data_IF_019155672532
#
_entry.id   IF_019155672532
#
_cell.length_a   1.000
_cell.length_b   1.000
_cell.length_c   1.000
_cell.angle_alpha   90.00
_cell.angle_beta   90.00
_cell.angle_gamma   90.00
#
_symmetry.space_group_name_H-M   'P 1'
#
loop_
_entity.id
_entity.type
_entity.pdbx_description
1 polymer ?
#
# COMPACT_ATOMS: atom_id res chain seq x y z
N UNK A 1 1.67 -0.44 -15.72
CA UNK A 1 0.27 -0.89 -16.54
C UNK A 1 -0.74 0.24 -15.97
N UNK A 2 -2.02 -0.04 -16.94
CA UNK A 2 -2.78 1.70 -17.19
C UNK A 2 -4.24 1.12 -16.05
N UNK A 3 -5.01 2.17 -15.49
CA UNK A 3 -5.87 2.10 -14.73
C UNK A 3 -6.73 0.77 -14.63
N UNK A 4 -7.43 0.49 -16.32
CA UNK A 4 -7.93 -0.37 -16.66
C UNK A 4 -7.25 -1.37 -16.28
N UNK A 5 -5.92 -1.92 -16.94
CA UNK A 5 -5.09 -3.10 -16.31
C UNK A 5 -5.21 -3.67 -14.67
N UNK A 6 -5.07 -2.35 -13.59
CA UNK A 6 -5.41 -2.75 -12.52
C UNK A 6 -6.66 -2.87 -11.84
N UNK A 7 -7.47 -2.38 -13.03
CA UNK A 7 -9.31 -2.50 -12.53
C UNK A 7 -9.32 -4.60 -12.98
N UNK A 8 -8.68 -5.12 -14.10
CA UNK A 8 -9.03 -6.46 -14.54
C UNK A 8 -8.53 -7.30 -13.71
N UNK A 9 -7.41 -6.92 -12.80
CA UNK A 9 -6.53 -7.90 -12.18
C UNK A 9 -7.69 -8.44 -10.84
N UNK A 10 -7.63 -9.76 -11.06
CA UNK A 10 -8.26 -10.80 -10.52
C UNK A 10 -8.25 -10.89 -8.69
N UNK A 11 -7.94 -9.77 -8.47
CA UNK A 11 -7.71 -9.49 -6.80
C UNK A 11 -9.26 -10.02 -6.14
N UNK A 12 -10.36 -9.93 -6.16
CA UNK A 12 -11.55 -10.31 -5.53
C UNK A 12 -11.45 -11.97 -5.41
N UNK A 13 -10.87 -12.30 -6.55
CA UNK A 13 -10.98 -14.00 -6.35
C UNK A 13 -9.91 -14.49 -5.80
N UNK A 14 -8.35 -13.84 -5.24
CA UNK A 14 -7.45 -14.20 -4.42
C UNK A 14 -7.91 -13.68 -2.82
N UNK A 15 -8.90 -12.45 -2.56
CA UNK A 15 -9.25 -12.14 -1.62
C UNK A 15 -9.94 -13.19 -0.71
N UNK A 16 -9.68 -13.26 0.27
CA UNK A 16 -10.69 -13.67 1.61
C UNK A 16 -12.06 -12.81 1.40
N UNK A 17 -13.12 -13.67 2.14
CA UNK A 17 -14.38 -12.64 2.00
C UNK A 17 -13.71 -11.48 3.18
N UNK A 18 -13.22 -11.50 3.79
CA UNK A 18 -13.20 -11.10 5.46
C UNK A 18 -11.47 -10.34 5.24
N UNK A 19 -11.00 -8.98 4.26
CA UNK A 19 -9.95 -9.33 4.36
C UNK A 19 -9.62 -7.33 4.37
N UNK A 20 -8.20 -7.09 4.28
CA UNK A 20 -7.67 -5.93 4.29
C UNK A 20 -7.00 -5.37 3.24
N UNK A 21 -7.48 -4.59 2.75
CA UNK A 21 -6.61 -4.07 1.34
C UNK A 21 -4.96 -2.74 1.58
N UNK A 22 -4.08 -2.48 1.03
CA UNK A 22 -3.09 -1.74 1.73
C UNK A 22 -2.84 -1.02 0.35
N UNK A 23 -3.44 -0.34 -0.55
CA UNK A 23 -3.17 0.54 -1.94
C UNK A 23 -2.26 1.60 -1.87
N UNK A 24 -0.78 1.61 -2.36
CA UNK A 24 -0.37 3.20 -1.76
C UNK A 24 -0.51 3.51 -3.60
N UNK A 25 -0.48 4.90 -3.29
CA UNK A 25 -1.03 6.40 -4.54
C UNK A 25 0.19 7.25 -4.23
N UNK A 26 -0.13 7.95 -4.79
CA UNK A 26 0.66 9.35 -4.81
C UNK A 26 -1.00 10.56 -4.86
N UNK A 27 -0.78 11.64 -4.51
CA UNK A 27 -1.32 12.58 -4.43
C UNK A 27 -2.12 12.68 -5.45
N UNK A 28 -1.66 12.48 -7.05
CA UNK A 28 -2.35 12.97 -8.69
C UNK A 28 -3.25 11.35 -8.76
N UNK A 29 -3.39 10.58 -8.15
CA UNK A 29 -3.26 9.28 -8.67
C UNK A 29 -4.61 8.94 -7.22
N UNK A 30 -5.31 9.63 -6.44
CA UNK A 30 -5.63 9.50 -5.33
C UNK A 30 -6.93 9.34 -5.81
N UNK A 31 -7.48 9.64 -6.49
CA UNK A 31 -9.16 9.19 -6.85
C UNK A 31 -8.95 8.11 -7.90
N UNK A 32 -8.16 8.03 -8.40
CA UNK A 32 -8.07 6.71 -9.44
C UNK A 32 -7.48 5.45 -7.99
N UNK A 33 -7.07 5.63 -6.95
CA UNK A 33 -6.93 4.29 -6.38
C UNK A 33 -8.13 4.22 -5.92
N UNK A 34 -9.09 5.18 -5.39
CA UNK A 34 -10.77 4.81 -4.55
C UNK A 34 -11.33 3.96 -5.93
N UNK A 35 -11.10 4.08 -7.30
CA UNK A 35 -12.17 3.20 -8.08
C UNK A 35 -11.12 2.23 -7.57
N UNK A 36 -10.12 2.01 -8.30
CA UNK A 36 -9.29 0.54 -8.52
C UNK A 36 -10.11 -0.69 -6.93
N UNK A 37 -9.27 0.54 -5.63
CA UNK A 37 -10.24 -0.79 -4.48
C UNK A 37 -11.62 -1.11 -4.56
N UNK A 38 -12.47 -0.46 -5.02
CA UNK A 38 -13.75 -0.35 -5.41
C UNK A 38 -13.85 -1.42 -6.04
N UNK A 39 -13.50 -1.44 -7.33
CA UNK A 39 -13.31 -2.66 -8.70
C UNK A 39 -12.89 -4.39 -8.08
N UNK A 40 -12.03 -3.79 -6.80
CA UNK A 40 -11.76 -5.12 -6.30
C UNK A 40 -12.13 -5.84 -5.20
N UNK A 41 -13.16 -4.73 -4.48
CA UNK A 41 -14.51 -5.58 -4.35
C UNK A 41 -13.73 -4.75 -2.62
N UNK A 42 -13.36 -3.62 -2.50
CA UNK A 42 -13.09 -3.13 -1.18
C UNK A 42 -13.53 -1.95 -1.16
N UNK A 43 -13.76 -1.84 0.52
CA UNK A 43 -14.32 -0.40 0.88
C UNK A 43 -13.02 0.79 1.67
N UNK A 44 -12.88 1.94 1.04
CA UNK A 44 -11.92 2.48 1.47
C UNK A 44 -12.22 3.12 2.64
N UNK A 45 -11.34 2.88 3.88
CA UNK A 45 -11.82 3.24 5.05
C UNK A 45 -10.97 4.89 5.22
N UNK A 46 -9.79 5.17 5.43
CA UNK A 46 -9.07 5.75 5.30
C UNK A 46 -7.71 5.83 4.82
N UNK A 47 -6.69 6.85 4.98
CA UNK A 47 -5.49 7.09 4.12
C UNK A 47 -4.25 7.08 5.35
N UNK A 48 -3.08 6.56 5.34
CA UNK A 48 -2.15 6.54 6.11
C UNK A 48 -0.91 7.14 5.29
N UNK A 49 -0.35 8.08 5.56
CA UNK A 49 0.27 8.86 5.16
C UNK A 49 1.96 8.62 5.66
N UNK A 50 2.82 8.34 4.89
CA UNK A 50 4.48 8.60 5.37
C UNK A 50 4.95 9.57 4.14
N UNK A 51 5.89 10.19 5.68
CA UNK A 51 6.30 11.47 5.30
C UNK A 51 7.47 10.99 5.23
N UNK A 52 8.26 11.18 4.11
CA UNK A 52 9.64 10.66 4.01
C UNK A 52 10.56 12.32 4.10
N UNK A 53 11.55 11.66 5.01
CA UNK A 53 12.78 12.57 5.42
C UNK A 53 14.17 12.85 5.11
N UNK A 54 14.41 13.66 4.96
CA UNK A 54 16.06 13.25 4.63
C UNK A 54 16.91 13.21 5.85
N UNK A 55 18.27 13.07 5.58
CA UNK A 55 19.05 12.60 7.22
C UNK A 55 18.74 13.60 8.13
N UNK A 56 18.37 14.90 7.90
CA UNK A 56 18.91 16.49 8.54
C UNK A 56 17.27 16.39 9.41
N UNK A 57 16.50 15.62 8.73
CA UNK A 57 14.73 15.46 9.59
C UNK A 57 13.82 16.16 8.70
N UNK A 58 14.42 17.54 7.75
CA UNK A 58 13.21 17.98 7.08
C UNK A 58 12.43 17.27 5.99
N UNK A 59 11.45 17.54 5.75
CA UNK A 59 10.91 16.66 4.65
C UNK A 59 11.74 16.81 3.27
N UNK A 60 11.78 15.09 2.59
CA UNK A 60 12.39 15.12 1.22
C UNK A 60 11.40 15.24 0.11
N UNK A 61 11.43 16.26 -0.32
CA UNK A 61 11.18 16.91 -1.22
C UNK A 61 11.27 16.33 -2.99
N UNK A 62 10.08 16.52 -3.39
CA UNK A 62 10.49 16.24 -4.88
C UNK A 62 9.91 17.23 -5.43
N UNK A 63 10.38 17.55 -6.82
CA UNK A 63 10.37 18.83 -7.69
C UNK A 63 8.62 18.64 -8.20
N UNK A 64 8.61 20.34 -8.62
CA UNK A 64 7.06 20.34 -9.33
C UNK A 64 7.09 22.12 -9.13
N UNK A 65 5.95 22.35 -10.02
CA UNK A 65 5.45 23.73 -10.51
C UNK A 65 4.48 23.92 -9.35
N UNK A 66 3.89 23.32 -8.37
CA UNK A 66 2.91 23.91 -7.66
C UNK A 66 3.24 23.37 -6.34
N UNK A 67 2.80 22.80 -5.40
CA UNK A 67 3.42 22.14 -4.24
C UNK A 67 4.87 20.63 -4.41
N UNK A 68 5.14 20.79 -3.92
CA UNK A 68 6.55 19.69 -3.99
C UNK A 68 6.71 18.59 -3.21
N UNK A 69 6.09 17.40 -3.59
CA UNK A 69 5.71 16.53 -2.77
C UNK A 69 7.05 15.80 -1.75
N UNK A 70 6.11 15.46 -0.86
CA UNK A 70 7.42 15.11 0.33
C UNK A 70 6.58 13.27 0.97
N UNK A 71 5.77 13.06 0.58
CA UNK A 71 4.96 12.31 1.08
C UNK A 71 4.33 10.78 0.06
N UNK A 72 4.03 10.00 0.56
CA UNK A 72 3.43 8.87 -0.37
C UNK A 72 1.82 8.65 0.28
N UNK A 73 1.09 8.02 0.03
CA UNK A 73 -0.30 7.46 0.74
C UNK A 73 -1.14 6.35 0.60
N UNK A 74 -0.95 5.63 1.35
CA UNK A 74 -1.85 4.34 1.33
C UNK A 74 -3.04 4.00 1.74
N UNK A 75 -3.92 3.94 0.99
CA UNK A 75 -5.00 4.04 0.90
C UNK A 75 -5.74 2.32 1.90
N UNK A 76 -5.97 2.43 3.06
CA UNK A 76 -6.42 0.80 3.42
C UNK A 76 -8.21 1.44 3.48
N UNK A 77 -8.72 -0.26 2.77
CA UNK A 77 -9.70 -0.54 3.00
C UNK A 77 -10.16 -2.22 3.11
N UNK A 78 -11.11 -2.11 3.30
CA UNK A 78 -11.61 -3.17 4.13
C UNK A 78 -12.89 -4.13 3.26
N UNK A 79 -12.71 -5.18 2.99
CA UNK A 79 -13.88 -6.49 2.75
C UNK A 79 -14.59 -7.16 3.74
N UNK A 80 -15.92 -6.92 3.79
CA UNK A 80 -16.10 -7.56 4.85
C UNK A 80 -16.43 -6.81 6.07
N UNK A 81 -16.05 -7.67 7.06
CA UNK A 81 -16.09 -6.90 8.38
C UNK A 81 -14.49 -6.72 9.23
N UNK A 82 -13.64 -7.35 8.76
CA UNK A 82 -12.70 -7.40 9.64
C UNK A 82 -12.14 -6.15 9.77
N UNK A 83 -11.89 -6.36 11.72
CA UNK A 83 -10.93 -5.74 12.44
C UNK A 83 -9.33 -5.75 12.38
N UNK A 84 -8.97 -4.26 12.86
CA UNK A 84 -7.36 -4.10 13.17
C UNK A 84 -7.51 -5.32 14.34
N UNK A 85 -6.03 -5.94 14.25
CA UNK A 85 -5.77 -6.95 15.60
C UNK A 85 -5.35 -6.09 17.20
N UNK A 86 -5.21 -5.14 16.65
CA UNK A 86 -4.39 -4.42 17.50
C UNK A 86 -4.89 -3.19 18.39
N UNK A 87 -4.51 -2.23 18.88
CA UNK A 87 -4.81 -0.57 19.38
C UNK A 87 -4.53 0.22 17.77
N UNK A 88 -5.58 1.02 17.10
CA UNK A 88 -5.18 1.41 15.82
C UNK A 88 -3.67 2.23 15.72
N UNK A 89 -3.06 1.79 14.73
CA UNK A 89 -2.04 2.95 14.34
C UNK A 89 -2.35 4.27 13.89
N UNK A 90 -1.55 5.70 14.43
CA UNK A 90 -1.95 6.33 13.90
C UNK A 90 -1.74 6.40 12.11
N UNK A 91 -2.86 7.72 11.68
CA UNK A 91 -2.89 7.40 10.01
C UNK A 91 -1.28 8.33 9.83
N UNK A 92 -0.40 8.06 9.97
CA UNK A 92 0.93 8.65 9.85
C UNK A 92 2.41 8.25 9.89
N UNK A 93 3.02 8.13 9.40
CA UNK A 93 4.42 7.47 10.14
C UNK A 93 5.41 8.53 9.37
N UNK A 94 6.66 8.52 9.53
CA UNK A 94 7.98 9.36 9.23
C UNK A 94 9.08 8.21 8.72
N UNK A 95 9.62 8.30 7.71
CA UNK A 95 11.31 7.89 8.06
C UNK A 95 11.67 8.26 7.05
N UNK A 96 12.87 7.67 6.87
CA UNK A 96 14.31 8.32 6.12
C UNK A 96 13.50 7.91 4.59
N UNK A 97 13.81 8.68 2.89
CA UNK A 97 13.88 8.51 2.00
C UNK A 97 14.31 6.95 1.55
N UNK A 98 13.96 6.12 0.60
CA UNK A 98 14.16 5.03 0.23
C UNK A 98 14.48 5.02 -1.45
N UNK A 99 15.27 4.17 -1.99
CA UNK A 99 15.22 4.33 -3.34
C UNK A 99 13.57 4.10 -3.82
N UNK A 100 13.33 4.50 -5.17
CA UNK A 100 12.46 4.58 -5.52
C UNK A 100 11.80 3.41 -5.83
N UNK A 101 10.06 3.54 -5.16
CA UNK A 101 9.39 2.51 -5.23
C UNK A 101 9.75 1.46 -4.23
N UNK A 102 11.05 1.67 -3.31
CA UNK A 102 10.86 1.00 -2.13
C UNK A 102 10.18 1.50 -0.65
N UNK A 103 9.09 0.53 -0.20
CA UNK A 103 8.45 0.76 0.83
C UNK A 103 9.44 0.50 2.39
N UNK A 104 9.30 1.33 3.25
CA UNK A 104 10.51 1.23 4.86
C UNK A 104 9.74 -0.18 5.17
N UNK A 105 10.82 -1.26 5.79
CA UNK A 105 10.17 -2.17 6.90
C UNK A 105 8.90 -1.70 8.11
N UNK A 106 8.89 -0.35 8.22
CA UNK A 106 8.30 0.00 8.81
C UNK A 106 6.40 -0.29 8.88
N UNK A 107 6.59 -0.06 7.46
CA UNK A 107 5.13 -0.41 6.63
C UNK A 107 4.65 -1.56 6.93
N UNK A 108 5.66 -2.56 6.84
CA UNK A 108 5.33 -4.23 6.54
C UNK A 108 5.23 -4.80 8.08
N UNK A 109 5.92 -4.06 9.13
CA UNK A 109 5.63 -4.48 10.39
C UNK A 109 4.40 -3.77 10.70
N UNK A 110 3.72 -3.01 10.54
CA UNK A 110 2.79 -2.04 10.59
C UNK A 110 1.51 -3.26 10.18
N UNK A 111 1.84 -3.44 9.40
CA UNK A 111 0.21 -3.91 8.14
C UNK A 111 0.23 -5.69 9.50
N UNK A 112 1.56 -5.92 9.72
CA UNK A 112 1.45 -7.68 10.10
C UNK A 112 0.80 -7.54 11.64
N UNK A 113 1.28 -6.12 12.67
CA UNK A 113 0.65 -5.69 13.75
C UNK A 113 -0.66 -5.59 13.34
N UNK A 114 -1.15 -4.93 12.13
CA UNK A 114 -2.57 -4.59 12.59
C UNK A 114 -3.15 -5.01 11.59
N UNK A 115 -3.24 -6.40 10.65
CA UNK A 115 -4.22 -7.13 9.83
C UNK A 115 -3.49 -8.55 10.37
N UNK A 116 -4.52 -9.36 9.72
CA UNK A 116 -4.75 -10.94 9.84
C UNK A 116 -3.76 -11.35 8.44
N UNK A 117 -3.25 -12.32 8.58
CA UNK A 117 -2.22 -12.67 7.50
C UNK A 117 -3.08 -14.09 6.59
N UNK A 118 -2.92 -14.66 5.99
CA UNK A 118 -1.58 -14.44 5.19
C UNK A 118 -1.90 -13.43 4.46
N UNK A 119 -0.59 -12.83 3.72
CA UNK A 119 -0.09 -11.52 3.49
C UNK A 119 0.37 -11.95 1.61
N UNK A 120 -0.23 -10.67 0.79
CA UNK A 120 0.24 -10.56 -0.61
C UNK A 120 0.91 -9.33 -1.18
N UNK A 121 1.86 -9.31 -1.49
CA UNK A 121 2.38 -8.27 -2.07
C UNK A 121 2.06 -8.62 -3.77
N UNK A 122 1.84 -7.25 -3.95
CA UNK A 122 1.50 -7.16 -5.85
C UNK A 122 2.36 -6.03 -6.05
N UNK A 123 3.41 -6.22 -7.00
CA UNK A 123 4.58 -5.44 -7.66
C UNK A 123 5.71 -5.64 -6.91
N UNK A 124 5.69 -6.70 -5.94
CA UNK A 124 6.97 -6.94 -5.05
C UNK A 124 8.33 -6.44 -6.07
N UNK A 125 8.86 -6.04 -4.90
CA UNK A 125 10.48 -5.53 -5.33
C UNK A 125 11.25 -6.41 -4.62
N UNK A 126 11.09 -7.16 -3.33
CA UNK A 126 12.01 -7.94 -2.44
C UNK A 126 10.89 -8.87 -2.06
N UNK A 127 11.27 -10.23 -1.81
CA UNK A 127 10.91 -10.97 -0.75
C UNK A 127 10.69 -11.01 0.66
N UNK A 128 9.76 -11.18 1.82
CA UNK A 128 9.53 -10.92 2.94
C UNK A 128 9.68 -12.29 3.12
N UNK A 129 9.45 -13.07 4.46
CA UNK A 129 9.20 -14.01 5.29
C UNK A 129 7.53 -13.94 5.79
N UNK A 130 7.32 -14.73 5.34
CA UNK A 130 5.08 -14.85 5.37
C UNK A 130 4.57 -14.32 4.85
N UNK A 131 5.19 -13.55 3.60
CA UNK A 131 4.81 -12.47 2.58
C UNK A 131 4.65 -13.50 1.16
N UNK A 132 2.93 -13.15 0.72
CA UNK A 132 3.36 -13.92 -1.23
C UNK A 132 3.83 -12.85 -1.62
N UNK A 133 4.11 -13.36 -2.94
CA UNK A 133 4.50 -12.05 -3.66
C UNK A 133 4.04 -12.10 -5.04
N UNK A 134 3.73 -10.93 -6.03
CA UNK A 134 3.42 -11.18 -7.72
C UNK A 134 3.61 -9.94 -8.13
N UNK A 135 4.67 -9.69 -9.61
CA UNK A 135 5.44 -8.65 -9.88
C UNK A 135 6.15 -9.59 -11.07
N UNK A 136 6.96 -8.23 -11.52
CA UNK A 136 8.17 -8.52 -12.73
C UNK A 136 9.08 -8.71 -12.12
N UNK A 137 9.42 -7.44 -10.69
CA UNK A 137 10.72 -7.70 -10.09
C UNK A 137 11.57 -8.86 -9.58
N UNK A 138 10.59 -9.67 -8.70
CA UNK A 138 11.48 -10.86 -8.53
C UNK A 138 10.06 -11.89 -8.49
N UNK A 139 10.65 -13.42 -8.28
CA UNK A 139 10.32 -14.61 -8.95
C UNK A 139 8.75 -14.27 -8.14
N UNK A 140 7.24 -14.61 -8.71
CA UNK A 140 6.10 -14.41 -7.85
C UNK A 140 6.16 -16.27 -7.56
N UNK A 141 5.62 -16.05 -6.38
CA UNK A 141 4.96 -16.92 -5.29
C UNK A 141 3.27 -17.60 -5.38
N UNK A 142 2.55 -16.65 -6.13
CA UNK A 142 1.45 -16.65 -6.40
C UNK A 142 0.65 -16.39 -7.63
N UNK A 143 0.05 -17.01 -8.61
CA UNK A 143 -0.90 -16.74 -9.94
C UNK A 143 -1.50 -15.98 -9.91
N UNK A 144 -2.12 -14.85 -10.42
CA UNK A 144 -3.35 -14.12 -10.92
C UNK A 144 -4.03 -14.27 -12.02
#
# INVERSE_FOLDING_TARGET
MTIEELCALPIASKAEDNAHLYLWTTNSFMVEAHVIARKWGFEPKTIVTWVKKKPDGAPSMKTGFYYRGATEHCLFCVRGSLRLKGPPHPTVFETARLPHSVKPDYFYNMVEQQSEGPYLELFARRNRENWFTWGNEIPNTVLL
#
